data_IF_307199617515
#
_entry.id   IF_307199617515
#
_cell.length_a   1.000
_cell.length_b   1.000
_cell.length_c   1.000
_cell.angle_alpha   90.00
_cell.angle_beta   90.00
_cell.angle_gamma   90.00
#
_symmetry.space_group_name_H-M   'P 1'
#
loop_
_entity.id
_entity.type
_entity.pdbx_description
1 polymer ?
#
# COMPACT_ATOMS: atom_id res chain seq x y z
N UNK A 1 17.86 -42.86 19.93
CA UNK A 1 17.31 -42.56 18.31
C UNK A 1 16.75 -41.25 18.43
N UNK A 2 17.65 -40.53 18.73
CA UNK A 2 17.08 -38.54 18.59
C UNK A 2 16.51 -38.07 17.39
N UNK A 3 15.52 -38.06 17.53
CA UNK A 3 15.27 -37.50 15.95
C UNK A 3 15.51 -35.74 15.89
N UNK A 4 16.44 -35.43 14.91
CA UNK A 4 16.23 -34.14 14.71
C UNK A 4 15.28 -33.47 14.25
N UNK A 5 14.47 -32.46 14.36
CA UNK A 5 13.58 -31.73 14.04
C UNK A 5 14.08 -31.27 12.36
N UNK A 6 13.26 -31.45 11.82
CA UNK A 6 13.64 -31.33 10.15
C UNK A 6 13.39 -29.25 10.13
N UNK A 7 14.41 -28.77 9.54
CA UNK A 7 14.56 -27.50 9.27
C UNK A 7 13.50 -27.22 8.32
N UNK A 8 12.11 -26.04 8.91
CA UNK A 8 11.47 -25.53 7.99
C UNK A 8 12.26 -25.07 7.08
N UNK A 9 12.70 -25.03 5.65
CA UNK A 9 13.19 -23.87 4.71
C UNK A 9 12.13 -22.41 4.84
N UNK A 10 12.30 -21.78 5.21
CA UNK A 10 11.93 -19.99 5.38
C UNK A 10 11.53 -19.64 3.64
N UNK A 11 10.66 -20.38 3.39
CA UNK A 11 10.21 -20.47 1.76
C UNK A 11 9.59 -18.67 1.45
N UNK A 12 8.99 -18.16 2.61
CA UNK A 12 8.88 -16.73 2.61
C UNK A 12 9.92 -15.60 1.81
N UNK A 13 11.14 -16.32 2.73
CA UNK A 13 12.29 -15.46 2.50
C UNK A 13 12.83 -15.16 1.44
N UNK A 14 13.16 -16.68 0.58
CA UNK A 14 13.32 -17.19 -0.79
C UNK A 14 13.01 -16.43 -1.57
N UNK A 15 11.32 -16.48 -1.81
CA UNK A 15 10.36 -15.66 -2.61
C UNK A 15 10.64 -14.32 -2.24
N UNK A 16 10.40 -13.78 -1.30
CA UNK A 16 10.72 -12.24 -1.28
C UNK A 16 12.18 -11.71 -2.00
N UNK A 17 13.17 -12.47 -1.69
CA UNK A 17 14.15 -11.76 -2.83
C UNK A 17 14.15 -12.47 -4.35
N UNK A 18 13.46 -13.09 -5.35
CA UNK A 18 13.13 -13.54 -5.91
C UNK A 18 12.07 -12.19 -7.00
N UNK A 19 11.37 -11.36 -6.01
CA UNK A 19 10.34 -10.44 -5.85
C UNK A 19 10.97 -9.52 -6.38
N UNK A 20 12.67 -8.74 -6.10
CA UNK A 20 12.86 -7.74 -5.83
C UNK A 20 14.35 -7.52 -7.13
N UNK A 21 13.47 -6.43 -7.95
CA UNK A 21 14.05 -6.00 -9.08
C UNK A 21 15.09 -4.86 -8.74
N UNK A 22 15.69 -4.36 -9.98
CA UNK A 22 16.85 -3.55 -9.37
C UNK A 22 15.73 -2.24 -10.45
N UNK A 23 15.36 -1.81 -9.90
CA UNK A 23 14.42 -0.47 -9.93
C UNK A 23 14.78 0.78 -11.61
N UNK A 24 16.78 1.08 -11.35
CA UNK A 24 17.20 1.51 -12.01
C UNK A 24 17.02 1.34 -13.49
N UNK A 25 17.04 -0.02 -13.84
CA UNK A 25 17.34 -1.17 -15.44
C UNK A 25 16.13 -1.23 -15.86
N UNK A 26 15.97 -0.94 -16.97
CA UNK A 26 14.90 -1.62 -18.15
C UNK A 26 14.75 -3.00 -17.62
N UNK A 27 15.66 -3.48 -17.67
CA UNK A 27 15.10 -5.10 -17.22
C UNK A 27 14.68 -5.45 -15.70
N UNK A 28 14.99 -3.95 -14.81
CA UNK A 28 14.32 -4.47 -13.42
C UNK A 28 12.92 -3.70 -13.78
N UNK A 29 12.76 -2.79 -13.89
CA UNK A 29 11.12 -2.37 -14.58
C UNK A 29 10.09 -3.59 -15.39
N UNK A 30 10.87 -3.73 -16.43
CA UNK A 30 10.04 -5.11 -17.05
C UNK A 30 9.50 -6.46 -15.36
N UNK A 31 10.81 -6.84 -15.26
CA UNK A 31 10.38 -7.67 -14.04
C UNK A 31 9.11 -7.07 -13.10
N UNK A 32 9.25 -5.78 -12.94
CA UNK A 32 8.51 -5.41 -11.49
C UNK A 32 6.85 -5.35 -12.78
N UNK A 33 7.07 -4.77 -14.11
CA UNK A 33 5.53 -5.01 -14.28
C UNK A 33 5.25 -6.29 -14.46
N UNK A 34 5.65 -7.22 -15.00
CA UNK A 34 5.81 -8.59 -15.05
C UNK A 34 4.89 -9.18 -13.53
N UNK A 35 5.31 -9.37 -12.41
CA UNK A 35 4.93 -9.00 -11.11
C UNK A 35 4.09 -8.54 -11.10
N UNK A 36 3.88 -7.39 -11.39
CA UNK A 36 2.40 -6.10 -11.04
C UNK A 36 1.00 -6.87 -11.93
N UNK A 37 1.88 -7.27 -13.34
CA UNK A 37 0.54 -8.24 -14.10
C UNK A 37 -0.18 -9.51 -14.06
N UNK A 38 0.81 -10.58 -13.50
CA UNK A 38 1.06 -12.11 -12.97
C UNK A 38 0.54 -12.62 -11.30
N UNK A 39 1.30 -11.70 -10.67
CA UNK A 39 1.20 -11.52 -9.37
C UNK A 39 0.51 -10.86 -8.29
N UNK A 40 -0.35 -9.40 -9.29
CA UNK A 40 -0.90 -8.64 -8.41
C UNK A 40 -0.07 -7.72 -7.78
N UNK A 41 0.72 -7.75 -7.52
CA UNK A 41 1.39 -6.77 -6.55
C UNK A 41 3.19 -6.57 -7.69
N UNK A 42 4.01 -6.05 -7.19
CA UNK A 42 5.21 -5.73 -7.60
C UNK A 42 5.60 -4.75 -6.37
N UNK A 43 7.08 -5.21 -5.79
CA UNK A 43 8.01 -4.78 -4.81
C UNK A 43 9.07 -4.24 -4.92
N UNK A 44 9.52 -3.45 -4.88
CA UNK A 44 10.57 -2.24 -5.63
C UNK A 44 11.30 -2.26 -4.03
N UNK A 45 12.68 -2.99 -3.48
CA UNK A 45 12.91 -3.01 -2.08
C UNK A 45 14.34 -2.32 -1.83
N UNK A 46 14.54 -1.72 -2.98
CA UNK A 46 15.38 -0.22 -2.77
C UNK A 46 14.95 1.10 -2.52
N UNK A 47 15.56 1.58 -2.23
CA UNK A 47 15.42 2.74 -1.91
C UNK A 47 15.05 3.60 -3.13
N UNK A 48 13.44 4.15 -3.25
CA UNK A 48 13.00 4.93 -4.97
C UNK A 48 13.20 6.43 -4.16
N UNK A 49 12.66 6.80 -2.94
CA UNK A 49 12.50 8.45 -3.10
C UNK A 49 13.56 8.94 -2.53
N UNK A 50 13.89 9.97 -2.97
CA UNK A 50 15.33 11.25 -2.69
C UNK A 50 15.41 11.35 -1.09
N UNK A 51 16.51 11.16 -1.13
CA UNK A 51 16.97 11.02 0.59
C UNK A 51 16.36 12.69 1.21
N UNK A 52 16.59 13.27 0.56
CA UNK A 52 15.58 14.83 1.40
C UNK A 52 14.53 14.73 1.12
N UNK A 53 13.65 14.51 0.21
CA UNK A 53 12.19 14.04 0.40
C UNK A 53 11.86 13.32 1.29
N UNK A 54 12.42 12.24 1.35
CA UNK A 54 11.77 11.14 2.41
C UNK A 54 12.27 11.62 3.81
N UNK A 55 12.81 12.62 4.64
CA UNK A 55 13.56 12.76 5.33
C UNK A 55 11.92 13.88 5.66
N UNK A 56 11.83 14.84 4.60
CA UNK A 56 11.08 15.73 4.95
C UNK A 56 9.56 15.28 4.85
N UNK A 57 9.58 14.27 4.69
CA UNK A 57 8.24 13.75 4.85
C UNK A 57 7.81 12.75 5.79
N UNK A 58 8.66 12.30 6.86
CA UNK A 58 9.32 11.55 7.77
C UNK A 58 9.17 12.85 8.91
N UNK A 59 9.34 13.96 8.52
CA UNK A 59 9.22 15.32 9.73
C UNK A 59 7.35 15.38 9.57
N UNK A 60 7.16 15.95 8.46
CA UNK A 60 5.73 16.08 7.69
C UNK A 60 4.82 15.45 8.59
N UNK A 61 4.82 13.89 8.74
CA UNK A 61 4.13 12.62 8.91
C UNK A 61 3.65 13.09 10.67
N UNK A 62 4.82 13.03 11.08
CA UNK A 62 4.70 14.03 12.87
C UNK A 62 4.44 15.13 12.90
N UNK A 63 4.14 15.74 12.05
CA UNK A 63 3.59 17.56 12.02
C UNK A 63 1.77 17.36 12.15
N UNK A 64 1.83 16.53 10.90
CA UNK A 64 0.56 15.77 10.56
C UNK A 64 -0.06 15.13 11.80
N UNK A 65 0.85 14.45 12.26
CA UNK A 65 0.17 13.61 12.94
C UNK A 65 -0.73 14.36 14.85
N UNK A 66 0.23 15.10 14.77
CA UNK A 66 -0.07 16.08 15.57
C UNK A 66 -0.96 17.04 15.83
N UNK A 67 -1.27 17.06 14.53
CA UNK A 67 -2.43 18.45 14.12
C UNK A 67 -1.85 19.66 13.55
N UNK A 68 -0.31 19.60 13.21
CA UNK A 68 0.19 20.67 12.52
C UNK A 68 0.10 20.62 11.11
N UNK A 69 -0.45 21.51 10.11
CA UNK A 69 -0.99 21.54 8.87
C UNK A 69 -0.03 23.02 8.00
N UNK A 70 0.91 22.38 7.45
CA UNK A 70 1.56 23.75 7.08
C UNK A 70 1.16 24.55 5.91
N UNK A 71 -0.06 23.78 5.05
CA UNK A 71 -0.52 23.78 3.99
C UNK A 71 -2.10 24.75 4.54
N UNK A 72 -2.16 24.89 5.67
CA UNK A 72 -3.53 25.51 6.26
C UNK A 72 -4.93 24.68 6.00
N UNK A 73 -4.55 23.81 5.41
CA UNK A 73 -5.76 22.73 4.84
C UNK A 73 -5.64 21.32 5.99
N UNK A 74 -6.70 21.14 6.32
CA UNK A 74 -6.68 20.12 7.27
C UNK A 74 -7.01 18.44 6.63
N UNK A 75 -6.34 17.74 6.53
CA UNK A 75 -6.31 16.48 6.06
C UNK A 75 -8.01 15.89 6.10
N UNK A 76 -8.54 15.33 5.29
CA UNK A 76 -10.34 14.21 5.20
C UNK A 76 -10.65 13.85 5.99
N UNK A 77 -9.79 13.00 6.80
CA UNK A 77 -9.82 12.27 7.85
C UNK A 77 -8.73 12.02 9.54
N UNK A 78 -8.71 12.69 10.55
CA UNK A 78 -7.99 12.91 11.37
C UNK A 78 -8.15 12.20 12.72
N UNK A 79 -8.16 11.12 12.79
CA UNK A 79 -9.06 10.60 14.29
C UNK A 79 -8.42 10.93 15.57
N UNK A 80 -7.33 11.59 15.77
CA UNK A 80 -6.61 11.75 16.36
C UNK A 80 -5.54 10.70 16.89
N UNK A 81 -4.32 11.10 16.94
CA UNK A 81 -3.44 10.41 17.74
C UNK A 81 -3.29 9.16 18.91
N UNK A 82 -3.76 8.00 18.64
CA UNK A 82 -3.88 7.04 20.26
C UNK A 82 -2.26 6.19 20.38
N UNK A 83 -1.24 6.40 20.50
CA UNK A 83 -0.12 5.57 20.24
C UNK A 83 0.09 3.93 20.83
N UNK A 84 -1.35 3.26 21.01
CA UNK A 84 -1.90 1.82 21.27
C UNK A 84 -2.30 1.62 19.56
N UNK A 85 -3.03 2.30 19.14
CA UNK A 85 -3.87 1.97 17.77
C UNK A 85 -2.95 2.58 16.67
N UNK A 86 -3.63 2.08 15.63
CA UNK A 86 -3.10 2.10 14.11
C UNK A 86 -4.10 3.43 13.77
N UNK A 87 -2.94 4.00 13.83
CA UNK A 87 -3.20 5.41 13.14
C UNK A 87 -3.39 5.95 11.57
N UNK A 88 -4.87 6.22 11.40
CA UNK A 88 -4.77 6.27 9.86
C UNK A 88 -5.47 7.79 9.39
N UNK A 89 -5.08 8.49 8.85
CA UNK A 89 -4.69 9.73 8.69
C UNK A 89 -5.32 10.13 6.86
N UNK A 90 -6.62 10.02 6.43
CA UNK A 90 -6.83 9.92 5.19
C UNK A 90 -6.40 11.60 4.80
N UNK A 91 -5.87 11.16 3.19
CA UNK A 91 -5.66 12.55 2.37
C UNK A 91 -4.31 13.70 3.05
N UNK A 92 -3.66 12.98 3.97
CA UNK A 92 -2.40 13.49 4.58
C UNK A 92 -2.17 14.57 3.79
N UNK A 93 -1.73 14.44 2.22
CA UNK A 93 -0.89 15.24 1.52
C UNK A 93 -1.34 16.52 1.43
N UNK A 94 -2.68 17.03 1.49
CA UNK A 94 -3.62 18.19 1.80
C UNK A 94 -2.89 19.11 2.86
N UNK A 95 -2.49 18.25 3.65
CA UNK A 95 -2.49 19.05 4.96
C UNK A 95 -0.67 19.43 5.23
N UNK A 96 -0.14 18.83 3.92
CA UNK A 96 1.40 19.43 3.97
C UNK A 96 2.52 19.03 2.88
N UNK A 97 3.30 20.25 2.93
CA UNK A 97 4.01 20.67 1.00
C UNK A 97 4.50 19.52 1.10
N UNK A 98 5.17 19.03 2.01
CA UNK A 98 6.49 17.86 2.07
C UNK A 98 5.58 16.17 1.59
N UNK A 99 4.39 15.67 2.48
CA UNK A 99 3.72 14.66 2.01
C UNK A 99 3.22 15.07 0.75
N UNK A 100 2.74 16.57 -0.25
CA UNK A 100 2.18 16.37 -1.29
C UNK A 100 3.48 16.71 -2.27
N UNK A 101 4.79 16.81 -2.26
CA UNK A 101 5.88 16.23 -2.82
C UNK A 101 6.06 14.91 -2.92
N UNK A 102 6.03 14.23 -1.88
CA UNK A 102 6.31 13.32 -1.71
C UNK A 102 5.19 12.33 -2.53
N UNK A 103 3.84 12.12 -2.55
CA UNK A 103 2.99 11.57 -3.53
C UNK A 103 3.41 11.55 -4.81
N UNK A 104 3.84 12.59 -5.36
CA UNK A 104 4.66 13.32 -6.66
C UNK A 104 5.67 13.24 -7.13
N UNK A 105 6.96 12.02 -6.00
CA UNK A 105 7.89 12.11 -6.57
C UNK A 105 8.16 11.51 -7.81
N UNK A 106 9.15 11.99 -8.43
CA UNK A 106 8.59 11.70 -10.36
C UNK A 106 9.49 10.77 -10.05
N UNK A 107 10.41 9.95 -9.59
CA UNK A 107 10.94 8.72 -10.05
C UNK A 107 9.95 7.38 -9.68
N UNK A 108 9.19 7.83 -8.17
CA UNK A 108 7.99 7.00 -8.00
C UNK A 108 6.72 6.81 -8.93
N UNK A 109 6.63 7.97 -10.02
CA UNK A 109 5.90 8.47 -10.97
C UNK A 109 6.10 7.58 -12.23
N UNK A 110 7.63 7.90 -12.45
CA UNK A 110 8.05 7.23 -13.61
C UNK A 110 8.45 5.99 -13.12
N UNK A 111 8.36 5.15 -12.02
CA UNK A 111 8.30 3.24 -11.45
C UNK A 111 6.50 3.05 -12.03
N UNK A 112 5.72 4.13 -11.37
CA UNK A 112 4.30 3.66 -11.56
C UNK A 112 3.89 3.28 -13.35
N UNK A 113 4.02 4.72 -14.11
CA UNK A 113 3.74 4.51 -15.53
C UNK A 113 4.61 3.22 -15.89
N UNK A 114 5.92 2.71 -15.48
CA UNK A 114 6.56 1.67 -16.04
C UNK A 114 5.80 0.44 -15.75
N UNK A 115 5.07 0.11 -14.05
CA UNK A 115 5.08 -0.97 -13.88
C UNK A 115 3.45 -1.24 -14.61
N UNK A 116 2.51 0.15 -14.80
CA UNK A 116 1.29 -0.45 -14.89
C UNK A 116 0.96 -0.11 -16.87
N UNK A 117 2.09 0.37 -17.23
CA UNK A 117 1.90 0.83 -18.81
C UNK A 117 1.63 2.03 -19.01
N UNK A 118 0.82 2.37 -17.81
CA UNK A 118 -0.49 3.78 -18.25
C UNK A 118 0.40 4.90 -18.59
N UNK A 119 -0.33 5.75 -19.24
CA UNK A 119 0.23 7.05 -20.03
C UNK A 119 -0.07 8.59 -19.15
N UNK A 120 -1.34 8.34 -18.43
CA UNK A 120 -1.66 8.97 -17.48
C UNK A 120 -2.08 8.24 -16.08
N UNK A 121 -1.60 8.85 -14.68
CA UNK A 121 -1.77 8.20 -13.61
C UNK A 121 -2.20 9.65 -12.76
N UNK A 122 -3.12 9.51 -12.05
CA UNK A 122 -3.87 10.55 -11.32
C UNK A 122 -3.72 9.17 -10.06
N UNK A 123 -3.46 10.27 -8.40
CA UNK A 123 -3.86 10.25 -7.25
C UNK A 123 -5.40 10.52 -7.05
N UNK A 124 -5.99 10.01 -6.33
CA UNK A 124 -7.63 10.14 -5.65
C UNK A 124 -7.83 10.28 -4.78
N UNK A 125 -6.71 9.51 -3.59
CA UNK A 125 -7.02 9.38 -2.08
C UNK A 125 -5.42 9.03 -1.74
N UNK A 126 -5.31 9.18 -0.21
CA UNK A 126 -3.70 8.89 0.44
C UNK A 126 -4.50 8.65 1.73
N UNK A 127 -3.25 7.85 2.24
CA UNK A 127 -3.37 7.49 3.69
C UNK A 127 -2.00 7.20 3.98
N UNK A 128 -1.71 7.82 5.54
CA UNK A 128 -0.70 8.23 6.53
C UNK A 128 -1.33 7.20 7.35
N UNK A 129 -0.36 6.23 7.63
CA UNK A 129 -0.67 5.27 8.34
C UNK A 129 0.73 4.84 9.36
N UNK A 130 0.51 4.67 10.79
CA UNK A 130 1.26 4.39 11.61
C UNK A 130 0.89 3.41 12.40
N UNK A 131 1.80 2.42 12.31
CA UNK A 131 1.29 1.40 12.79
C UNK A 131 2.30 1.20 14.35
N UNK A 132 1.90 1.43 15.58
CA UNK A 132 2.50 1.18 17.06
C UNK A 132 3.56 0.07 16.71
N UNK A 133 4.51 -0.05 17.18
CA UNK A 133 5.27 -0.92 18.49
C UNK A 133 4.15 -2.25 19.15
N UNK A 134 3.67 -3.39 19.27
CA UNK A 134 2.85 -4.05 19.12
C UNK A 134 2.58 -3.86 21.21
N UNK A 135 1.32 -3.78 21.66
CA UNK A 135 0.53 -4.25 22.82
C UNK A 135 -0.22 -5.02 21.84
N UNK A 136 -0.40 -6.07 22.51
CA UNK A 136 -1.06 -7.39 22.14
C UNK A 136 -2.48 -6.69 21.03
N UNK A 137 -2.72 -7.71 19.63
CA UNK A 137 -4.09 -7.57 18.88
C UNK A 137 -4.16 -6.29 18.31
N UNK A 138 -3.71 -4.90 18.71
CA UNK A 138 -3.80 -3.68 17.94
C UNK A 138 -2.88 -3.47 17.12
N UNK A 139 -3.78 -2.81 15.91
CA UNK A 139 -2.91 -2.50 14.43
C UNK A 139 -2.19 -3.41 13.14
N UNK A 140 -3.39 -4.76 13.45
CA UNK A 140 -3.63 -5.65 12.12
C UNK A 140 -4.20 -4.70 11.31
N UNK A 141 -3.92 -5.11 9.89
CA UNK A 141 -4.96 -4.83 8.74
C UNK A 141 -5.08 -5.70 8.64
N UNK A 142 -6.96 -6.30 8.28
CA UNK A 142 -7.28 -7.66 8.16
C UNK A 142 -7.29 -7.66 6.64
N UNK A 143 -7.40 -9.05 5.99
CA UNK A 143 -7.41 -9.56 5.11
C UNK A 143 -8.68 -8.88 3.94
N UNK A 144 -8.24 -8.39 2.68
CA UNK A 144 -9.19 -7.36 2.05
C UNK A 144 -9.05 -7.38 0.79
N UNK A 145 -9.55 -6.64 -0.13
CA UNK A 145 -9.48 -6.02 -1.46
C UNK A 145 -9.86 -4.60 -1.33
N UNK A 146 -8.95 -3.84 -1.54
CA UNK A 146 -9.11 -2.33 -1.44
C UNK A 146 -10.45 -2.17 -2.77
N UNK A 147 -10.90 -2.80 -3.40
CA UNK A 147 -12.26 -2.61 -4.49
C UNK A 147 -13.16 -2.66 -3.13
N UNK A 148 -13.34 -3.33 -2.36
CA UNK A 148 -14.62 -3.15 -1.42
C UNK A 148 -15.14 -1.54 -1.28
N UNK A 149 -14.16 -1.17 -1.00
CA UNK A 149 -13.90 0.41 -0.72
C UNK A 149 -14.30 1.56 -1.35
N UNK A 150 -13.91 1.05 -2.94
CA UNK A 150 -13.84 1.97 -4.00
C UNK A 150 -14.90 1.79 -5.05
N UNK A 151 -16.39 1.57 -4.80
CA UNK A 151 -17.17 1.35 -5.37
C UNK A 151 -17.40 2.65 -6.48
N UNK A 152 -17.16 3.34 -6.26
CA UNK A 152 -17.48 4.85 -7.01
C UNK A 152 -16.66 5.09 -8.39
N UNK A 153 -16.13 3.85 -8.55
CA UNK A 153 -15.23 3.80 -9.76
C UNK A 153 -15.84 2.37 -10.90
N UNK A 154 -15.43 2.93 -12.38
CA UNK A 154 -16.36 2.41 -13.01
C UNK A 154 -16.09 0.42 -13.48
N UNK A 155 -14.81 0.60 -13.36
CA UNK A 155 -14.01 -0.83 -13.12
C UNK A 155 -12.91 -0.79 -11.72
N UNK A 156 -12.15 -2.23 -11.98
CA UNK A 156 -11.14 -2.66 -11.10
C UNK A 156 -9.71 -2.23 -12.17
N UNK A 157 -9.79 -2.24 -13.06
CA UNK A 157 -8.89 -2.47 -14.46
C UNK A 157 -8.12 -1.09 -14.27
N UNK A 158 -6.95 -0.88 -13.64
CA UNK A 158 -6.65 0.61 -13.70
C UNK A 158 -6.54 1.14 -12.46
N UNK A 159 -7.09 0.59 -11.38
CA UNK A 159 -6.89 0.60 -10.14
C UNK A 159 -5.98 -0.32 -9.20
N UNK A 160 -5.06 1.36 -8.64
CA UNK A 160 -3.73 0.36 -7.76
C UNK A 160 -3.16 1.05 -6.59
N UNK A 161 -2.61 1.04 -5.75
CA UNK A 161 -2.50 1.46 -4.73
C UNK A 161 -0.86 1.54 -4.62
N UNK A 162 -0.25 2.78 -4.52
CA UNK A 162 1.61 2.64 -4.25
C UNK A 162 1.47 2.32 -2.87
N UNK A 163 2.06 1.95 -2.24
CA UNK A 163 2.41 1.97 -0.49
C UNK A 163 4.02 2.45 -0.39
N UNK A 164 4.31 3.56 0.35
CA UNK A 164 5.70 4.08 0.14
C UNK A 164 5.95 3.88 1.82
N UNK A 165 7.51 2.92 1.97
CA UNK A 165 8.07 2.92 3.22
C UNK A 165 8.45 4.43 4.04
N UNK A 166 7.67 4.91 5.06
CA UNK A 166 8.43 6.11 5.80
C UNK A 166 9.53 5.35 7.27
N UNK A 167 9.63 4.02 7.30
CA UNK A 167 10.34 3.86 8.13
C UNK A 167 10.57 2.24 7.04
N UNK A 168 11.97 1.66 8.04
CA UNK A 168 12.57 0.13 8.15
C UNK A 168 10.96 -0.35 7.55
N UNK A 169 10.87 -1.39 6.93
CA UNK A 169 10.02 -2.61 7.06
C UNK A 169 10.38 -3.98 7.17
N UNK A 170 10.49 -4.42 8.17
CA UNK A 170 11.38 -5.72 8.69
C UNK A 170 10.05 -6.90 9.01
N UNK A 171 10.30 -8.07 8.98
CA UNK A 171 9.55 -8.81 8.81
C UNK A 171 8.87 -8.42 10.22
N UNK A 172 9.12 -7.99 11.94
CA UNK A 172 9.30 -8.10 13.15
C UNK A 172 7.58 -7.03 12.99
N UNK A 173 7.87 -6.12 12.07
CA UNK A 173 6.94 -4.48 12.20
C UNK A 173 5.48 -4.72 11.90
N UNK A 174 5.17 -6.19 11.20
CA UNK A 174 3.88 -6.11 11.00
C UNK A 174 3.90 -5.40 9.03
N UNK A 175 4.89 -6.15 8.46
CA UNK A 175 4.37 -5.62 6.74
C UNK A 175 3.22 -5.89 5.78
N UNK A 176 3.01 -5.40 4.91
CA UNK A 176 1.74 -5.95 4.12
C UNK A 176 2.36 -7.69 3.61
N UNK A 177 1.44 -7.74 3.52
CA UNK A 177 1.49 -9.31 3.29
C UNK A 177 0.32 -8.97 1.82
N UNK A 178 0.90 -9.85 0.72
CA UNK A 178 -0.11 -9.76 -0.50
C UNK A 178 -0.42 -11.26 -1.20
N UNK A 179 -1.96 -11.73 -1.17
CA UNK A 179 -1.49 -13.36 -1.57
C UNK A 179 -1.46 -13.31 -3.26
N UNK A 180 -0.41 -14.03 -3.97
CA UNK A 180 0.04 -13.81 -5.14
C UNK A 180 -0.78 -14.09 -5.68
N UNK A 181 -1.52 -13.50 -6.96
CA UNK A 181 -2.33 -13.77 -7.73
C UNK A 181 -3.53 -13.63 -7.78
N UNK A 182 -3.96 -13.26 -6.39
CA UNK A 182 -5.33 -13.15 -6.38
C UNK A 182 -6.47 -11.78 -6.78
N UNK A 183 -5.72 -11.10 -7.82
CA UNK A 183 -6.15 -10.08 -8.73
C UNK A 183 -6.94 -10.81 -9.71
N UNK A 184 -6.49 -11.82 -9.73
CA UNK A 184 -7.45 -12.90 -10.89
C UNK A 184 -8.68 -13.53 -9.97
N UNK A 185 -8.56 -14.08 -9.03
CA UNK A 185 -10.27 -14.38 -8.54
C UNK A 185 -11.23 -13.17 -8.76
N UNK A 186 -11.01 -12.31 -9.06
CA UNK A 186 -12.39 -10.99 -9.71
C UNK A 186 -12.64 -10.64 -8.14
N UNK A 187 -13.93 -9.47 -8.02
CA UNK A 187 -14.26 -9.06 -6.98
C UNK A 187 -14.79 -9.99 -5.92
N UNK A 188 -14.22 -10.60 -4.87
CA UNK A 188 -15.04 -11.59 -4.38
C UNK A 188 -16.46 -10.41 -3.11
N UNK A 189 -15.66 -9.41 -3.15
CA UNK A 189 -16.49 -8.91 -2.08
C UNK A 189 -16.15 -9.08 -0.32
N UNK A 190 -15.28 -9.91 -0.03
CA UNK A 190 -14.88 -10.78 1.24
C UNK A 190 -13.78 -10.28 1.71
N UNK A 191 -13.65 -10.79 2.79
CA UNK A 191 -12.62 -9.75 4.07
C UNK A 191 -13.49 -8.90 4.73
N UNK A 192 -12.27 -8.30 5.93
CA UNK A 192 -12.58 -6.75 6.05
C UNK A 192 -10.92 -6.09 6.45
N UNK A 193 -11.27 -4.78 6.19
CA UNK A 193 -9.78 -4.23 6.48
C UNK A 193 -9.81 -4.09 8.19
N UNK A 194 -10.80 -3.95 8.95
CA UNK A 194 -10.76 -3.61 10.30
C UNK A 194 -10.66 -5.13 11.20
N UNK A 195 -10.77 -5.97 10.37
CA UNK A 195 -11.00 -7.56 11.39
C UNK A 195 -9.45 -7.91 11.84
N UNK A 196 -9.70 -8.28 12.99
CA UNK A 196 -8.55 -8.20 13.73
C UNK A 196 -7.94 -9.45 13.62
N UNK A 197 -8.53 -10.83 13.40
CA UNK A 197 -8.60 -12.34 13.33
C UNK A 197 -7.77 -13.00 12.03
N UNK A 198 -6.87 -13.04 12.07
CA UNK A 198 -6.68 -13.07 10.05
C UNK A 198 -6.33 -14.37 9.30
N UNK A 199 -6.82 -15.19 10.67
CA UNK A 199 -7.02 -16.34 10.37
C UNK A 199 -8.56 -16.81 9.87
N UNK A 200 -9.57 -16.20 10.73
CA UNK A 200 -10.80 -16.15 10.65
C UNK A 200 -10.90 -15.68 9.02
N UNK A 201 -10.73 -14.27 8.64
CA UNK A 201 -10.76 -13.87 7.94
C UNK A 201 -9.97 -14.82 6.40
N UNK A 202 -9.17 -14.99 6.81
CA UNK A 202 -8.30 -15.90 5.41
C UNK A 202 -9.77 -17.31 5.10
N UNK A 203 -10.12 -17.87 6.21
CA UNK A 203 -10.84 -18.97 6.22
C UNK A 203 -12.34 -18.81 5.63
N UNK A 204 -12.64 -17.55 5.68
CA UNK A 204 -14.16 -17.13 5.37
C UNK A 204 -14.13 -16.66 3.78
N UNK A 205 -12.41 -17.04 3.25
CA UNK A 205 -12.46 -15.94 1.47
C UNK A 205 -12.97 -17.42 0.79
N UNK A 206 -13.77 -17.13 -0.40
CA UNK A 206 -13.88 -18.39 -1.12
C UNK A 206 -12.99 -18.67 -2.18
N UNK A 207 -12.08 -19.18 -1.92
CA UNK A 207 -10.84 -19.21 -2.80
C UNK A 207 -11.21 -19.76 -4.12
N UNK A 208 -10.94 -19.70 -5.49
CA UNK A 208 -11.92 -19.62 -6.50
C UNK A 208 -11.14 -21.15 -6.94
N UNK A 209 -11.75 -22.80 -7.73
CA UNK A 209 -11.30 -24.02 -7.83
C UNK A 209 -9.98 -23.36 -9.05
N UNK A 210 -8.84 -24.50 -8.23
CA UNK A 210 -7.53 -24.66 -9.07
C UNK A 210 -6.37 -23.60 -8.35
N UNK A 211 -7.07 -22.48 -7.70
CA UNK A 211 -6.42 -21.35 -7.04
C UNK A 211 -5.80 -21.68 -5.86
N UNK A 212 -4.73 -20.93 -4.89
CA UNK A 212 -4.41 -21.13 -4.05
C UNK A 212 -3.92 -19.96 -2.99
N UNK A 213 -3.40 -19.94 -1.43
CA UNK A 213 -3.36 -19.25 -1.12
C UNK A 213 -1.74 -18.99 -0.82
N UNK A 214 -1.03 -18.05 -1.34
CA UNK A 214 0.11 -18.23 -1.04
C UNK A 214 0.59 -16.39 -0.64
N UNK A 215 1.13 -16.44 0.66
CA UNK A 215 1.80 -15.13 0.95
C UNK A 215 2.70 -14.68 0.72
N UNK A 216 3.21 -13.32 0.85
CA UNK A 216 4.57 -12.83 0.13
C UNK A 216 4.40 -11.53 0.96
N UNK A 217 5.49 -11.42 1.74
CA UNK A 217 5.62 -10.01 2.56
C UNK A 217 6.40 -9.14 1.87
N UNK A 218 5.71 -8.04 2.15
CA UNK A 218 6.78 -6.55 1.56
C UNK A 218 7.74 -6.05 2.52
N UNK A 219 8.87 -6.98 2.42
CA UNK A 219 10.15 -6.07 2.74
C UNK A 219 10.80 -4.90 2.02
N UNK A 220 11.09 -4.08 3.01
CA UNK A 220 12.23 -2.85 2.20
C UNK A 220 12.72 -2.07 3.33
N UNK A 221 13.58 -1.38 2.65
CA UNK A 221 14.19 -0.47 3.33
C UNK A 221 13.11 0.78 3.82
N UNK A 222 13.57 2.21 4.57
CA UNK A 222 12.66 3.49 4.11
C UNK A 222 12.91 4.01 3.26
N UNK A 223 11.96 4.58 1.94
CA UNK A 223 11.58 4.82 0.61
C UNK A 223 11.70 4.31 -0.46
N UNK A 224 11.70 3.26 -0.03
CA UNK A 224 10.86 1.78 -0.87
C UNK A 224 9.77 1.97 -1.00
N UNK A 225 9.14 1.14 -2.09
CA UNK A 225 7.39 1.02 -2.68
C UNK A 225 7.26 0.02 -2.70
N UNK A 226 6.03 -0.54 -2.72
CA UNK A 226 5.33 -1.59 -3.32
C UNK A 226 3.39 -1.06 -4.10
N UNK A 227 3.34 -1.74 -4.93
CA UNK A 227 2.36 -1.62 -5.88
C UNK A 227 1.32 -2.40 -6.03
N UNK A 228 0.26 -2.48 -5.80
CA UNK A 228 -0.56 -3.27 -5.76
C UNK A 228 -1.99 -3.38 -6.61
N UNK A 229 -2.78 -3.88 -7.22
CA UNK A 229 -3.85 -4.19 -8.07
C UNK A 229 -4.92 -4.00 -6.93
N UNK A 230 -5.81 -3.33 -7.15
CA UNK A 230 -6.77 -2.65 -6.06
C UNK A 230 -7.85 -4.76 -5.89
N UNK A 231 -8.00 -5.20 -6.49
CA UNK A 231 -8.58 -6.85 -6.50
C UNK A 231 -7.62 -7.49 -5.82
N UNK A 232 -6.37 -7.71 -5.25
CA UNK A 232 -5.04 -8.25 -4.14
C UNK A 232 -5.58 -8.46 -3.15
N UNK A 233 -6.08 -9.40 -2.87
CA UNK A 233 -5.99 -9.42 -1.32
C UNK A 233 -4.32 -9.25 -0.54
N UNK A 234 -5.05 -8.55 0.58
CA UNK A 234 -3.93 -7.98 1.00
C UNK A 234 -3.83 -7.26 2.41
N UNK A 235 -3.14 -7.64 4.10
CA UNK A 235 -3.34 -7.72 4.79
C UNK A 235 -2.06 -7.16 5.37
N UNK A 236 -1.86 -7.28 7.09
CA UNK A 236 -0.94 -7.18 7.69
C UNK A 236 -0.94 -7.45 9.02
N UNK A 237 0.08 -8.09 9.43
CA UNK A 237 -0.09 -8.55 11.30
C UNK A 237 -0.11 -6.99 11.76
N UNK A 238 0.20 -7.50 13.33
CA UNK A 238 0.38 -6.53 14.04
C UNK A 238 1.97 -6.20 14.18
N UNK A 239 2.29 -5.10 14.80
CA UNK A 239 4.04 -4.64 14.63
C UNK A 239 4.64 -5.48 15.98
N UNK A 240 5.21 -6.20 15.65
CA UNK A 240 5.95 -6.70 17.37
C UNK A 240 7.72 -6.35 17.29
N UNK A 241 7.89 -5.37 16.96
CA UNK A 241 9.21 -4.74 16.86
C UNK A 241 8.85 -3.56 18.00
N UNK A 242 9.91 -2.90 18.40
CA UNK A 242 9.74 -1.76 19.38
C UNK A 242 9.96 -0.31 18.64
N UNK A 243 9.59 -0.49 17.70
CA UNK A 243 9.76 0.84 16.99
C UNK A 243 8.19 1.43 15.95
N UNK A 244 7.68 1.95 15.64
CA UNK A 244 6.57 2.15 15.07
C UNK A 244 6.99 2.13 13.46
N UNK A 245 5.68 1.63 12.58
CA UNK A 245 5.71 1.11 11.38
C UNK A 245 5.51 2.69 10.68
N UNK A 246 6.01 3.14 10.07
CA UNK A 246 5.36 4.21 9.30
C UNK A 246 5.42 3.94 8.02
N UNK A 247 4.13 5.05 7.41
CA UNK A 247 4.06 4.58 5.46
C UNK A 247 3.15 5.53 4.97
N UNK A 248 2.33 5.58 3.37
CA UNK A 248 1.88 6.76 3.22
C UNK A 248 1.26 5.46 1.77
N UNK A 249 0.20 5.12 2.23
CA UNK A 249 -0.30 4.53 0.77
C UNK A 249 -1.25 5.72 -0.10
N UNK A 250 -0.72 5.62 -1.61
CA UNK A 250 -1.07 6.39 -2.58
C UNK A 250 -2.46 5.69 -3.35
N UNK A 251 -3.46 5.94 -3.53
CA UNK A 251 -4.42 5.27 -4.13
C UNK A 251 -4.72 5.86 -6.03
N UNK A 252 -4.55 4.85 -6.87
CA UNK A 252 -4.45 5.94 -7.77
C UNK A 252 -5.30 5.13 -9.24
N UNK A 253 -5.75 5.94 -9.99
CA UNK A 253 -6.12 5.04 -11.49
C UNK A 253 -5.49 5.61 -12.32
N UNK A 254 -5.48 4.98 -13.77
CA UNK A 254 -5.12 5.12 -14.90
C UNK A 254 -6.13 5.39 -15.72
N UNK A 255 -6.07 6.60 -16.48
CA UNK A 255 -6.44 6.51 -17.90
C UNK A 255 -7.91 5.70 -18.34
N UNK A 256 -7.87 4.49 -17.91
CA UNK A 256 -9.16 3.38 -18.07
C UNK A 256 -9.83 3.34 -17.30
N UNK A 257 -9.88 3.99 -16.25
CA UNK A 257 -10.98 4.27 -15.14
C UNK A 257 -11.46 5.17 -15.21
N UNK A 258 -13.30 5.32 -15.09
CA UNK A 258 -13.87 6.97 -14.61
C UNK A 258 -14.84 6.94 -13.63
N UNK A 259 -14.98 7.47 -12.82
CA UNK A 259 -15.76 7.46 -12.13
C UNK A 259 -17.36 7.06 -12.47
N UNK A 260 -18.70 6.73 -11.81
CA UNK A 260 -19.37 6.03 -12.18
C UNK A 260 -20.42 7.05 -12.29
N UNK A 261 -21.12 7.58 -13.39
CA UNK A 261 -21.75 8.60 -13.66
C UNK A 261 -22.58 8.76 -12.81
N UNK A 262 -22.48 10.19 -12.62
CA UNK A 262 -23.70 10.91 -11.32
C UNK A 262 -23.31 10.57 -10.05
N UNK A 263 -21.99 9.87 -9.75
CA UNK A 263 -21.57 9.72 -8.68
C UNK A 263 -20.66 10.96 -8.23
N UNK A 264 -21.16 11.76 -6.94
CA UNK A 264 -20.72 12.52 -6.17
C UNK A 264 -20.28 12.64 -5.01
N UNK A 265 -19.52 10.91 -4.62
CA UNK A 265 -18.84 10.64 -3.62
C UNK A 265 -17.90 11.65 -3.41
N UNK A 266 -17.02 11.89 -1.90
CA UNK A 266 -16.22 13.24 -2.08
C UNK A 266 -14.39 12.62 -2.93
N UNK A 267 -14.36 11.41 -3.06
CA UNK A 267 -12.73 11.30 -3.91
C UNK A 267 -13.49 11.02 -5.26
N UNK A 268 -13.98 11.49 -5.51
CA UNK A 268 -14.56 11.84 -7.46
C UNK A 268 -14.93 13.38 -7.82
N UNK A 269 -15.72 13.77 -6.63
CA UNK A 269 -15.59 15.57 -6.48
C UNK A 269 -14.64 16.16 -6.97
N UNK A 270 -13.29 15.89 -6.58
CA UNK A 270 -11.84 16.64 -6.06
C UNK A 270 -11.03 16.18 -7.88
N UNK A 271 -11.51 15.46 -8.61
CA UNK A 271 -10.69 14.90 -9.48
C UNK A 271 -10.29 16.17 -10.84
N UNK A 272 -10.82 16.85 -10.53
CA UNK A 272 -10.33 18.69 -11.47
C UNK A 272 -9.62 19.33 -10.53
N UNK A 273 -9.37 19.01 -9.34
CA UNK A 273 -8.99 19.41 -8.52
C UNK A 273 -7.18 19.22 -8.14
N UNK A 274 -6.16 19.49 -9.15
CA UNK A 274 -4.50 19.18 -8.34
C UNK A 274 -3.83 19.70 -7.39
N UNK A 275 -4.84 19.88 -6.74
CA UNK A 275 -4.21 19.73 -5.41
C UNK A 275 -4.89 18.79 -4.40
N UNK A 276 -6.03 18.22 -4.57
CA UNK A 276 -6.36 17.20 -4.04
C UNK A 276 -6.41 15.59 -4.95
N UNK A 277 -6.43 16.03 -6.01
CA UNK A 277 -5.90 14.69 -6.77
C UNK A 277 -4.99 15.31 -8.36
N UNK A 278 -3.34 15.25 -8.25
CA UNK A 278 -2.55 15.62 -9.24
C UNK A 278 -2.80 14.18 -9.97
N UNK A 279 -1.63 14.60 -10.95
CA UNK A 279 -1.46 14.02 -11.76
C UNK A 279 -0.10 14.06 -11.60
N UNK A 280 0.28 12.08 -11.93
CA UNK A 280 1.68 12.29 -11.68
C UNK A 280 2.43 11.48 -12.62
N UNK A 281 1.94 11.71 -13.63
CA UNK A 281 2.55 10.55 -15.04
C UNK A 281 1.12 11.20 -16.01
#
# INVERSE_FOLDING_TARGET
>A
MVMTPDAETDTGTELAKESAAAVDTDAGRHTLRRHFETDGYAIANEPLVDPSTLSAAQQAMVAVRDGHFDTGVPPSGHPGYDPTKLCKINDAHLASHALHALVRDPAVAQLAAAVTGARRIQVWATQLLIKPPATEAAGHVGWHQDRQYWRYWSQAEGLFTIWMALSDVGADCGPMRFVRGSQRWGFLDQGDFFGGDQQALRDGIDIPEGEGWEEVSALMPAGGVSFHHCLTFHGSDANTSDRPRCSVAVHLRTEAVVPIRGDESYYVSHLDDPAYAPVIS
#
